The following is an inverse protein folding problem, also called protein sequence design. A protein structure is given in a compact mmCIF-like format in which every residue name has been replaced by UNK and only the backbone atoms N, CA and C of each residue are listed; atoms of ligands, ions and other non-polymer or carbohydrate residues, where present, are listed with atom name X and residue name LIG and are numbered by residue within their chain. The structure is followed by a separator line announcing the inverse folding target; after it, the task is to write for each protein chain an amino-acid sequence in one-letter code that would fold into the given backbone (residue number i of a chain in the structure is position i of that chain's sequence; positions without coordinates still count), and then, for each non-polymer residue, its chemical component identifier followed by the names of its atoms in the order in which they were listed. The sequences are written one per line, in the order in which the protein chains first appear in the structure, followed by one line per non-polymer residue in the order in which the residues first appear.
data_IF_960873196908
#
_entry.id   IF_960873196908
#
_cell.length_a   1.000
_cell.length_b   1.000
_cell.length_c   1.000
_cell.angle_alpha   90.00
_cell.angle_beta   90.00
_cell.angle_gamma   90.00
#
_symmetry.space_group_name_H-M   'P 1'
#
loop_
_entity.id
_entity.type
_entity.pdbx_description
1 polymer ?
#
# COMPACT_ATOMS: atom_id res chain seq x y z
N UNK A 1 -12.40 3.75 -22.64
CA UNK A 1 -12.64 2.25 -22.74
C UNK A 1 -14.14 2.03 -22.89
N UNK A 2 -15.00 1.65 -23.91
CA UNK A 2 -16.60 1.57 -23.27
C UNK A 2 -16.45 -0.40 -23.29
N UNK A 3 -16.91 -0.78 -21.84
CA UNK A 3 -16.72 -2.07 -21.87
C UNK A 3 -18.26 -2.45 -22.81
N UNK A 4 -18.27 -3.78 -23.29
CA UNK A 4 -18.99 -4.13 -24.09
C UNK A 4 -20.32 -4.82 -22.94
N UNK A 5 -21.56 -4.50 -23.34
CA UNK A 5 -22.85 -4.21 -22.73
C UNK A 5 -22.98 -5.80 -21.63
N UNK A 6 -22.70 -6.71 -22.79
CA UNK A 6 -22.44 -8.38 -22.22
C UNK A 6 -21.74 -8.41 -21.26
N UNK A 7 -20.54 -8.10 -21.41
CA UNK A 7 -19.17 -8.33 -20.03
C UNK A 7 -19.93 -7.81 -19.05
N UNK A 8 -19.93 -6.57 -19.08
CA UNK A 8 -20.81 -5.45 -17.98
C UNK A 8 -22.07 -6.64 -16.91
N UNK A 9 -22.96 -6.91 -17.30
CA UNK A 9 -23.90 -7.83 -17.51
C UNK A 9 -23.32 -9.27 -16.16
N UNK A 10 -22.10 -9.81 -17.48
CA UNK A 10 -21.80 -10.57 -16.65
C UNK A 10 -20.92 -10.59 -15.56
N UNK A 11 -19.91 -10.04 -14.74
CA UNK A 11 -18.78 -9.32 -14.12
C UNK A 11 -20.17 -8.39 -12.95
N UNK A 12 -21.10 -7.59 -13.14
CA UNK A 12 -22.71 -7.27 -12.06
C UNK A 12 -22.90 -8.75 -11.81
N UNK A 13 -23.72 -9.64 -12.34
CA UNK A 13 -24.20 -10.76 -11.90
C UNK A 13 -23.24 -11.52 -11.19
N UNK A 14 -21.58 -11.36 -11.30
CA UNK A 14 -20.73 -12.17 -10.67
C UNK A 14 -20.55 -11.54 -9.20
N UNK A 15 -20.38 -10.26 -8.89
CA UNK A 15 -20.56 -10.06 -7.85
C UNK A 15 -21.77 -9.61 -6.88
N UNK A 16 -22.67 -9.92 -7.63
CA UNK A 16 -24.16 -9.90 -6.65
C UNK A 16 -24.21 -11.47 -6.47
N UNK A 17 -23.66 -12.56 -6.63
CA UNK A 17 -23.72 -13.75 -6.17
C UNK A 17 -22.61 -13.86 -4.81
N UNK A 18 -21.96 -13.35 -4.98
CA UNK A 18 -20.92 -12.90 -3.92
C UNK A 18 -21.36 -12.34 -2.96
N UNK A 19 -22.21 -11.14 -3.24
CA UNK A 19 -23.44 -10.18 -2.00
C UNK A 19 -24.31 -10.75 -1.86
N UNK A 20 -24.81 -11.36 -2.25
CA UNK A 20 -26.12 -12.43 -1.32
C UNK A 20 -26.97 -11.24 -1.75
N UNK A 21 -26.72 -10.63 -2.36
CA UNK A 21 -28.23 -9.46 -2.63
C UNK A 21 -29.08 -9.31 -3.74
N UNK A 22 -30.49 -9.70 -3.69
CA UNK A 22 -31.19 -9.78 -4.06
C UNK A 22 -31.65 -8.85 -5.62
N UNK A 23 -30.75 -8.17 -6.45
CA UNK A 23 -31.01 -7.04 -7.00
C UNK A 23 -31.58 -7.02 -7.98
N UNK A 24 -33.27 -6.30 -8.15
CA UNK A 24 -33.46 -5.99 -9.35
C UNK A 24 -32.59 -5.48 -10.34
N UNK A 25 -32.24 -5.88 -11.70
CA UNK A 25 -31.45 -5.30 -12.38
C UNK A 25 -31.47 -3.64 -13.08
N UNK A 26 -30.93 -3.11 -12.14
CA UNK A 26 -30.85 -1.78 -12.77
C UNK A 26 -29.43 -0.80 -13.09
N UNK A 27 -29.62 -0.33 -13.92
CA UNK A 27 -28.07 -0.59 -14.88
C UNK A 27 -27.44 0.71 -13.91
N UNK A 28 -27.79 1.66 -13.27
CA UNK A 28 -26.96 2.81 -12.71
C UNK A 28 -26.28 1.78 -11.19
N UNK A 29 -27.30 0.87 -10.16
CA UNK A 29 -26.74 -0.08 -9.25
C UNK A 29 -25.48 -0.56 -9.74
N UNK A 30 -25.48 -1.44 -11.20
CA UNK A 30 -24.21 -2.00 -11.56
C UNK A 30 -23.44 -1.36 -11.69
N UNK A 31 -23.28 -0.31 -12.62
CA UNK A 31 -22.18 0.46 -12.45
C UNK A 31 -21.66 1.30 -11.06
N UNK A 32 -22.59 1.52 -10.13
CA UNK A 32 -21.80 1.65 -8.61
C UNK A 32 -21.11 0.33 -7.87
N UNK A 33 -21.80 -0.41 -7.78
CA UNK A 33 -21.08 -2.02 -7.83
C UNK A 33 -19.84 -1.85 -8.42
N UNK A 34 -20.02 -2.29 -9.44
CA UNK A 34 -18.53 -2.58 -10.78
C UNK A 34 -17.36 -1.56 -9.82
N UNK A 35 -18.06 -0.18 -10.25
CA UNK A 35 -17.24 0.87 -9.62
C UNK A 35 -16.22 0.50 -8.37
N UNK A 36 -17.14 -0.23 -7.34
CA UNK A 36 -16.48 -0.20 -6.24
C UNK A 36 -15.49 -1.50 -6.10
N UNK A 37 -15.86 -2.59 -6.77
CA UNK A 37 -14.85 -3.80 -6.67
C UNK A 37 -13.82 -3.18 -7.39
N UNK A 38 -14.08 -2.45 -8.28
CA UNK A 38 -12.60 -2.05 -8.91
C UNK A 38 -11.62 -1.08 -8.47
N UNK A 39 -12.53 -0.32 -7.30
CA UNK A 39 -11.34 0.22 -6.35
C UNK A 39 -10.76 -0.65 -5.24
N UNK A 40 -12.02 -1.44 -4.71
CA UNK A 40 -11.51 -2.09 -3.92
C UNK A 40 -10.15 -3.64 -4.17
N UNK A 41 -10.41 -3.52 -5.69
CA UNK A 41 -9.16 -4.55 -6.14
C UNK A 41 -7.89 -3.34 -5.99
N UNK A 42 -7.90 -2.03 -6.80
CA UNK A 42 -6.92 -1.40 -6.21
C UNK A 42 -6.31 -1.03 -4.98
N UNK A 43 -7.19 -0.62 -4.03
CA UNK A 43 -6.82 -0.61 -3.10
C UNK A 43 -5.61 -1.82 -2.36
N UNK A 44 -6.19 -3.19 -2.79
CA UNK A 44 -5.59 -4.29 -2.56
C UNK A 44 -4.23 -4.90 -3.42
N UNK A 45 -4.42 -4.38 -4.33
CA UNK A 45 -3.10 -4.45 -5.00
C UNK A 45 -1.80 -3.39 -4.99
N UNK A 46 -2.21 -1.66 -4.33
CA UNK A 46 -1.70 -1.10 -3.64
C UNK A 46 -1.01 -1.27 -2.37
N UNK A 47 -2.07 -1.93 -1.69
CA UNK A 47 -1.20 -2.55 0.08
C UNK A 47 -0.37 -3.66 -0.64
N UNK A 48 -0.98 -5.02 -1.09
CA UNK A 48 0.04 -5.19 -1.34
C UNK A 48 1.50 -4.87 -2.04
N UNK A 49 1.34 -4.15 -3.14
CA UNK A 49 2.80 -3.65 -3.06
C UNK A 49 3.47 -2.86 -2.65
N UNK A 50 2.94 -2.35 -1.36
CA UNK A 50 3.68 -1.21 0.01
C UNK A 50 3.76 -2.40 0.65
N UNK A 51 3.61 -3.25 0.75
CA UNK A 51 4.32 -4.31 1.99
C UNK A 51 5.46 -5.19 1.27
N UNK A 52 4.92 -5.54 -0.28
CA UNK A 52 6.21 -5.92 -1.05
C UNK A 52 7.38 -5.26 -0.64
N UNK A 53 7.29 -3.90 -1.42
CA UNK A 53 8.38 -2.93 -1.13
C UNK A 53 9.20 -3.45 -0.01
N UNK A 54 8.22 -2.55 1.27
CA UNK A 54 9.13 -3.03 2.67
C UNK A 54 9.74 -4.20 2.62
N UNK A 55 8.81 -5.57 2.46
CA UNK A 55 9.86 -6.22 2.74
C UNK A 55 10.94 -7.04 1.95
N UNK A 56 10.80 -6.16 0.41
CA UNK A 56 12.08 -6.30 -0.19
C UNK A 56 13.11 -5.38 0.00
N UNK A 57 12.84 -4.48 0.45
CA UNK A 57 13.89 -3.18 1.15
C UNK A 57 14.54 -3.74 2.77
N UNK A 58 13.60 -4.65 3.67
CA UNK A 58 14.08 -5.19 4.72
C UNK A 58 15.27 -6.50 4.60
N UNK A 59 14.92 -7.07 3.19
CA UNK A 59 15.66 -8.45 3.29
C UNK A 59 17.08 -8.26 2.51
N UNK A 60 17.47 -7.20 1.52
CA UNK A 60 18.18 -6.04 0.96
C UNK A 60 18.78 -5.37 2.16
N UNK A 61 18.62 -5.22 3.18
CA UNK A 61 18.99 -4.58 4.32
C UNK A 61 19.84 -5.32 4.84
N UNK A 62 18.99 -6.36 5.97
CA UNK A 62 19.65 -7.29 6.68
C UNK A 62 20.52 -8.40 6.25
N UNK A 63 20.10 -8.51 4.88
CA UNK A 63 21.10 -9.81 4.12
C UNK A 63 22.34 -9.17 3.37
N UNK A 64 22.74 -7.70 3.96
CA UNK A 64 23.80 -7.24 2.83
C UNK A 64 23.77 -7.27 0.89
N UNK A 65 22.69 -7.30 0.90
CA UNK A 65 22.63 -7.82 -0.86
C UNK A 65 23.30 -6.73 -1.73
N UNK A 66 23.39 -5.51 -1.16
CA UNK A 66 23.68 -4.88 -1.96
C UNK A 66 25.34 -4.39 -2.02
N UNK A 67 25.88 -4.90 -0.98
CA UNK A 67 26.94 -5.49 -1.44
C UNK A 67 27.84 -6.25 -1.81
N UNK A 68 27.02 -7.38 -2.06
CA UNK A 68 27.25 -8.60 -3.54
C UNK A 68 26.77 -8.08 -4.87
N UNK A 69 25.24 -7.64 -4.83
CA UNK A 69 24.82 -7.20 -6.08
C UNK A 69 24.21 -5.74 -6.15
N UNK A 70 24.99 -5.00 -6.83
CA UNK A 70 25.17 -3.38 -6.77
C UNK A 70 23.98 -2.92 -7.59
N UNK A 71 23.33 -3.86 -8.62
CA UNK A 71 22.21 -3.44 -9.04
C UNK A 71 20.80 -3.71 -8.47
N UNK A 72 20.18 -4.50 -7.64
CA UNK A 72 19.62 -4.33 -6.66
C UNK A 72 19.25 -3.05 -5.98
N UNK A 73 20.09 -2.26 -5.58
CA UNK A 73 20.01 -0.69 -5.12
C UNK A 73 19.37 0.31 -6.69
N UNK A 74 20.09 0.10 -8.00
CA UNK A 74 19.49 0.61 -8.84
C UNK A 74 18.10 0.20 -8.53
N UNK A 75 17.44 -0.80 -8.82
CA UNK A 75 15.99 -1.49 -8.63
C UNK A 75 15.23 -1.21 -7.94
N UNK A 76 15.91 -0.60 -6.72
CA UNK A 76 15.14 -0.08 -5.53
C UNK A 76 14.72 1.27 -5.34
N UNK A 77 16.06 1.89 -6.05
CA UNK A 77 16.10 3.17 -6.22
C UNK A 77 15.11 3.63 -7.35
N UNK A 78 14.91 2.83 -8.32
CA UNK A 78 14.05 3.01 -9.40
C UNK A 78 12.08 2.49 -9.00
N UNK A 79 12.05 1.97 -7.92
CA UNK A 79 10.90 1.58 -7.43
C UNK A 79 10.64 2.60 -6.04
N UNK A 80 11.30 3.53 -5.54
CA UNK A 80 10.90 4.50 -4.77
C UNK A 80 9.79 5.36 -5.10
N UNK A 81 10.07 5.97 -7.16
CA UNK A 81 9.01 6.97 -7.14
C UNK A 81 7.81 6.39 -7.13
N UNK A 82 7.69 5.17 -7.78
CA UNK A 82 6.33 4.16 -8.19
C UNK A 82 5.78 4.13 -6.29
N UNK A 83 6.66 3.49 -5.77
CA UNK A 83 6.43 3.14 -4.16
C UNK A 83 5.50 4.71 -3.50
N UNK A 84 5.96 5.75 -3.73
CA UNK A 84 5.59 7.09 -2.92
C UNK A 84 4.30 7.36 -3.61
N UNK A 85 3.66 7.16 -5.22
CA UNK A 85 2.84 7.26 -6.05
C UNK A 85 1.48 6.78 -5.09
N UNK A 86 2.03 4.99 -5.04
CA UNK A 86 1.22 4.35 -4.63
C UNK A 86 1.02 4.52 -2.99
N UNK A 87 1.91 4.45 -2.72
CA UNK A 87 0.96 4.98 -0.97
C UNK A 87 0.59 5.63 -0.98
N UNK A 88 0.72 7.07 -1.80
CA UNK A 88 0.09 8.01 -1.21
C UNK A 88 -1.65 7.79 -2.02
N UNK A 89 -1.53 7.25 -2.99
CA UNK A 89 -3.20 6.84 -3.36
C UNK A 89 -3.88 5.75 -2.40
N UNK A 90 -2.96 4.68 -1.74
CA UNK A 90 -3.75 3.63 -0.69
C UNK A 90 -4.02 4.77 0.42
N UNK A 91 -3.14 5.61 0.96
CA UNK A 91 -3.62 6.59 2.04
C UNK A 91 -4.84 7.39 1.53
N UNK A 92 -5.16 8.12 0.50
CA UNK A 92 -6.31 8.78 0.07
C UNK A 92 -7.20 8.08 -0.02
N UNK A 93 -6.90 6.84 -0.79
CA UNK A 93 -8.13 5.80 -1.01
C UNK A 93 -9.04 5.04 0.65
N UNK A 94 -7.88 5.09 1.64
CA UNK A 94 -8.28 4.93 3.21
C UNK A 94 -8.97 5.85 3.65
N UNK A 95 -8.38 6.67 3.64
CA UNK A 95 -9.10 7.92 4.84
C UNK A 95 -10.54 8.68 4.06
N UNK A 96 -11.07 8.18 2.10
CA UNK A 96 -12.18 8.33 1.43
C UNK A 96 -13.07 7.54 2.37
N UNK A 97 -12.52 6.06 2.62
CA UNK A 97 -13.43 5.01 2.85
C UNK A 97 -13.74 5.28 4.73
N UNK A 98 -12.60 5.38 4.67
CA UNK A 98 -12.95 5.99 6.58
C UNK A 98 -14.13 6.28 6.92
N UNK A 99 -13.92 8.02 6.07
CA UNK A 99 -15.48 9.03 5.77
C UNK A 99 -16.62 8.03 5.95
N UNK A 100 -16.86 7.70 5.04
CA UNK A 100 -17.97 6.71 4.65
C UNK A 100 -18.74 5.97 5.78
N UNK A 101 -18.23 5.63 6.39
CA UNK A 101 -18.55 4.45 7.63
C UNK A 101 -19.33 3.41 7.38
N UNK A 102 -19.14 3.08 5.73
CA UNK A 102 -20.46 1.94 4.94
C UNK A 102 -19.70 0.79 5.68
N UNK A 103 -17.97 0.47 5.90
CA UNK A 103 -17.85 -1.33 6.14
C UNK A 103 -17.19 -1.08 7.30
N UNK A 104 -17.16 -2.24 8.19
CA UNK A 104 -16.04 -2.48 9.34
C UNK A 104 -14.92 -2.45 8.35
N UNK A 105 -13.44 -1.86 8.79
CA UNK A 105 -12.27 -1.51 8.62
C UNK A 105 -11.82 -2.81 8.85
N UNK A 106 -11.36 -3.42 7.84
CA UNK A 106 -10.22 -4.49 7.84
C UNK A 106 -8.79 -4.02 7.26
N UNK A 107 -8.49 -2.45 8.04
CA UNK A 107 -7.34 -1.52 7.71
C UNK A 107 -6.42 -2.35 9.27
N UNK A 108 -5.22 -2.95 7.80
CA UNK A 108 -3.88 -3.19 8.87
C UNK A 108 -2.93 -2.08 8.75
N UNK A 109 -3.84 -0.79 8.27
CA UNK A 109 -2.31 0.72 8.46
C UNK A 109 -1.97 0.87 9.37
N UNK A 110 -1.93 0.13 10.90
CA UNK A 110 -1.59 0.30 11.83
C UNK A 110 -0.61 -0.47 11.57
N UNK A 111 -0.66 -1.78 11.31
CA UNK A 111 0.33 -2.63 11.21
C UNK A 111 1.04 -2.45 10.39
N UNK A 112 1.26 -1.36 9.26
CA UNK A 112 1.78 -1.21 8.60
C UNK A 112 2.89 0.00 9.11
N UNK A 113 2.68 1.36 9.40
CA UNK A 113 3.10 2.02 10.17
C UNK A 113 3.94 1.54 10.80
N UNK A 114 3.65 0.54 12.06
CA UNK A 114 4.43 -0.11 13.17
C UNK A 114 6.05 -1.15 12.47
N UNK A 115 5.33 -1.56 11.34
CA UNK A 115 6.48 -2.62 10.95
C UNK A 115 8.04 -1.62 10.03
N UNK A 116 7.27 -0.28 9.33
CA UNK A 116 8.24 0.94 9.02
C UNK A 116 8.73 1.50 10.31
N UNK A 117 8.36 1.48 11.14
CA UNK A 117 9.00 2.39 12.49
C UNK A 117 9.89 1.52 13.03
N UNK A 118 9.49 0.15 13.17
CA UNK A 118 10.25 -1.00 13.76
C UNK A 118 11.81 -0.77 13.12
N UNK A 119 11.18 -1.40 11.51
CA UNK A 119 12.28 -1.27 10.67
C UNK A 119 13.51 -0.20 10.13
N UNK A 120 13.17 0.92 10.39
CA UNK A 120 13.70 1.83 10.86
C UNK A 120 14.84 2.34 11.94
N UNK A 121 13.50 1.95 13.14
CA UNK A 121 14.18 1.66 14.42
C UNK A 121 15.38 0.59 14.38
N UNK A 122 15.34 -0.55 13.71
CA UNK A 122 16.41 -1.56 13.80
C UNK A 122 17.05 -1.60 13.03
N UNK A 123 16.75 -1.19 11.64
CA UNK A 123 18.25 -0.04 10.76
C UNK A 123 19.22 0.62 11.28
N UNK A 124 18.52 1.68 12.02
CA UNK A 124 19.30 2.59 12.59
C UNK A 124 20.32 2.35 13.85
N UNK A 125 19.72 1.33 14.77
CA UNK A 125 20.40 1.01 15.65
C UNK A 125 21.57 -0.24 15.00
N UNK A 126 21.26 -0.87 13.82
CA UNK A 126 22.28 -1.45 13.53
C UNK A 126 23.65 -0.72 12.93
N UNK A 127 22.98 0.20 12.55
CA UNK A 127 23.87 1.15 11.83
C UNK A 127 24.81 1.67 12.38
N UNK A 128 24.42 1.90 13.93
CA UNK A 128 25.12 2.76 15.23
C UNK A 128 25.99 1.62 16.01
N UNK A 129 25.58 0.25 16.20
CA UNK A 129 26.08 -0.50 17.23
C UNK A 129 27.14 -1.69 16.45
N UNK A 130 26.59 -1.63 15.00
CA UNK A 130 27.78 -2.68 13.91
C UNK A 130 28.26 -1.87 12.67
N UNK A 131 30.01 -2.05 12.82
CA UNK A 131 30.46 -1.50 11.91
C UNK A 131 30.53 -2.34 10.39
N UNK A 132 29.53 -2.92 10.72
CA UNK A 132 28.96 -4.10 9.32
C UNK A 132 28.09 -3.00 8.69
N UNK A 133 27.32 -1.87 9.00
CA UNK A 133 26.11 -1.30 9.01
C UNK A 133 26.41 -0.36 8.66
N UNK A 134 27.02 0.69 7.43
CA UNK A 134 27.11 2.65 7.82
C UNK A 134 26.25 3.24 7.25
N UNK A 135 26.16 3.99 7.52
CA UNK A 135 25.17 5.24 7.38
C UNK A 135 26.02 5.69 5.66
N UNK A 136 24.95 4.82 4.72
CA UNK A 136 24.88 5.20 3.47
C UNK A 136 23.10 5.61 2.83
N UNK A 137 23.43 5.70 1.20
CA UNK A 137 22.58 6.05 1.22
C UNK A 137 21.15 5.46 1.04
N UNK A 138 21.50 4.13 1.24
CA UNK A 138 20.22 2.94 1.05
C UNK A 138 19.90 3.22 2.39
N UNK A 139 20.14 3.27 3.84
CA UNK A 139 19.86 3.74 4.87
C UNK A 139 19.22 4.53 4.73
N UNK A 140 19.70 6.30 3.99
CA UNK A 140 18.82 7.18 3.90
C UNK A 140 17.41 6.94 3.25
N UNK A 141 17.53 6.14 2.69
CA UNK A 141 16.27 6.09 2.26
C UNK A 141 15.26 5.31 2.61
N UNK A 142 15.63 4.06 3.41
CA UNK A 142 14.89 3.49 4.52
C UNK A 142 14.09 4.72 5.71
N UNK A 143 15.31 5.34 6.10
CA UNK A 143 14.87 6.49 7.16
C UNK A 143 13.85 7.42 6.48
N UNK A 144 14.04 7.92 5.07
CA UNK A 144 13.11 9.03 4.64
C UNK A 144 11.79 8.06 4.37
N UNK A 145 11.88 6.84 4.12
CA UNK A 145 10.48 6.09 3.88
C UNK A 145 9.91 6.07 5.03
N UNK A 146 10.71 5.82 6.13
CA UNK A 146 9.94 5.85 7.59
C UNK A 146 9.46 6.71 7.91
N UNK A 147 9.88 7.88 8.05
CA UNK A 147 9.39 9.50 7.74
C UNK A 147 8.38 9.19 7.03
N UNK A 148 7.97 9.44 6.11
CA UNK A 148 7.03 9.65 5.23
C UNK A 148 6.09 8.80 5.85
N UNK A 149 6.15 7.48 5.93
CA UNK A 149 4.76 6.92 6.61
C UNK A 149 4.28 6.92 8.14
N UNK A 150 5.27 7.90 8.74
CA UNK A 150 4.71 8.12 10.26
C UNK A 150 4.25 9.54 9.59
N UNK A 151 5.03 10.60 9.05
CA UNK A 151 3.99 11.81 8.71
C UNK A 151 2.80 11.50 8.19
N UNK A 152 2.16 10.32 7.49
CA UNK A 152 1.13 10.37 6.92
C UNK A 152 0.45 9.96 7.63
N UNK A 153 0.54 8.81 8.43
CA UNK A 153 0.18 8.43 9.78
C UNK A 153 -0.34 9.43 10.58
N UNK A 154 0.48 10.18 11.39
CA UNK A 154 0.10 11.48 12.00
C UNK A 154 -0.62 11.94 11.38
N UNK A 155 -0.83 12.45 9.92
CA UNK A 155 -2.07 13.37 9.32
C UNK A 155 -3.29 12.86 9.26
N UNK A 156 -3.32 11.11 9.08
CA UNK A 156 -4.44 10.68 9.34
C UNK A 156 -5.14 10.72 10.56
N UNK A 157 -4.38 10.96 11.11
CA UNK A 157 -4.49 10.66 12.96
C UNK A 157 -5.37 12.10 13.36
N UNK A 158 -4.48 13.19 12.76
CA UNK A 158 -5.20 14.37 13.23
C UNK A 158 -6.38 14.74 12.47
N UNK A 159 -6.63 14.38 11.10
CA UNK A 159 -7.56 14.04 10.53
C UNK A 159 -8.76 13.55 10.47
N UNK A 160 -8.67 13.06 11.96
CA UNK A 160 -9.49 12.19 12.52
C UNK A 160 -10.80 13.00 12.76
N UNK A 161 -12.04 12.87 12.13
CA UNK A 161 -13.43 13.54 12.14
C UNK A 161 -14.25 13.42 13.48
#
# INVERSE_FOLDING_TARGET
MKLNKKIKRAFCRGILEKTNDPAIFNDEECEALLRREVVDWIFVFLGAFTYMYLALLAVVFFGKLTDDLPQLRSLLDSLQNPYFGALAVYVILKEIRKRKRSYPSRYLGELFVVLWTIFGAAATLLAFVSPRYDFDSFLLTILSNTLVVILIYIGGVLNRP
#
